data_IF_577668494226
#
_entry.id   IF_577668494226
#
_cell.length_a   1.000
_cell.length_b   1.000
_cell.length_c   1.000
_cell.angle_alpha   90.00
_cell.angle_beta   90.00
_cell.angle_gamma   90.00
#
_symmetry.space_group_name_H-M   'P 1'
#
loop_
_entity.id
_entity.type
_entity.pdbx_description
1 polymer ?
#
# COMPACT_ATOMS: atom_id res chain seq x y z
N UNK A 1 4.50 -18.93 6.34
CA UNK A 1 2.92 -19.71 5.10
C UNK A 1 2.49 -20.55 6.19
N UNK A 2 0.81 -20.08 6.24
CA UNK A 2 0.19 -21.18 7.03
C UNK A 2 -1.87 -20.95 5.97
N UNK A 3 -1.13 -22.34 6.11
CA UNK A 3 -2.42 -23.45 5.26
C UNK A 3 -3.79 -23.63 6.11
N UNK A 4 -4.65 -23.03 6.32
CA UNK A 4 -5.76 -23.05 7.17
C UNK A 4 -7.08 -23.88 6.08
N UNK A 5 -6.43 -25.38 6.60
CA UNK A 5 -7.58 -26.47 6.31
C UNK A 5 -9.33 -26.29 6.56
N UNK A 6 -9.67 -25.69 7.44
CA UNK A 6 -11.14 -25.85 7.65
C UNK A 6 -11.70 -24.98 6.66
N UNK A 7 -11.24 -23.45 6.13
CA UNK A 7 -11.57 -22.44 4.92
C UNK A 7 -11.08 -22.57 3.59
N UNK A 8 -9.67 -23.18 4.00
CA UNK A 8 -8.92 -22.97 2.71
C UNK A 8 -8.10 -21.65 2.38
N UNK A 9 -7.77 -20.75 2.88
CA UNK A 9 -7.29 -19.62 3.45
C UNK A 9 -5.49 -19.67 3.23
N UNK A 10 -5.21 -18.91 3.08
CA UNK A 10 -3.72 -18.99 3.06
C UNK A 10 -3.18 -17.67 3.31
N UNK A 11 -2.20 -17.41 5.05
CA UNK A 11 -1.60 -16.71 4.90
C UNK A 11 -0.10 -17.01 4.77
N UNK A 12 0.49 -15.95 4.64
CA UNK A 12 2.42 -16.02 4.64
C UNK A 12 2.30 -14.43 5.02
N UNK A 13 3.66 -14.28 5.26
CA UNK A 13 4.35 -13.04 6.07
C UNK A 13 5.69 -12.92 5.85
N UNK A 14 6.25 -11.65 5.14
CA UNK A 14 7.85 -11.34 4.69
C UNK A 14 7.84 -10.13 5.58
N UNK A 15 9.48 -10.08 5.83
CA UNK A 15 10.22 -9.18 6.60
C UNK A 15 11.44 -8.73 5.47
N UNK A 16 11.07 -7.08 5.13
CA UNK A 16 11.34 -6.91 3.71
C UNK A 16 11.89 -5.12 4.79
N UNK A 17 13.11 -4.75 3.89
CA UNK A 17 13.62 -3.84 4.51
C UNK A 17 12.61 -2.81 4.14
N UNK A 18 12.61 -1.22 5.09
CA UNK A 18 11.70 -0.53 4.95
C UNK A 18 11.78 0.46 4.01
N UNK A 19 14.06 0.80 4.00
CA UNK A 19 14.29 1.37 3.02
C UNK A 19 15.51 0.70 1.74
N UNK A 20 15.41 1.19 1.02
CA UNK A 20 16.72 0.87 -0.03
C UNK A 20 17.25 2.03 -0.88
N UNK A 21 18.83 1.54 -0.85
CA UNK A 21 19.44 2.38 -1.95
C UNK A 21 18.82 2.22 -2.93
N UNK A 22 19.12 3.56 -3.47
CA UNK A 22 18.86 3.59 -4.96
C UNK A 22 19.86 2.81 -5.45
N UNK A 23 19.98 2.35 -6.60
CA UNK A 23 20.95 1.51 -7.61
C UNK A 23 21.33 2.48 -8.74
N UNK A 24 21.11 4.05 -8.62
CA UNK A 24 21.47 5.01 -9.54
C UNK A 24 22.11 6.54 -8.65
N UNK A 25 21.38 6.50 -7.37
CA UNK A 25 21.98 7.43 -6.28
C UNK A 25 22.43 7.16 -5.07
N UNK A 26 23.04 7.91 -4.14
CA UNK A 26 23.48 7.33 -2.85
C UNK A 26 22.40 7.83 -1.69
N UNK A 27 21.02 8.17 -2.63
CA UNK A 27 19.79 8.66 -1.46
C UNK A 27 19.45 6.88 -1.14
N UNK A 28 18.21 7.10 -0.10
CA UNK A 28 17.50 5.96 0.35
C UNK A 28 16.30 6.14 -0.05
N UNK A 29 15.48 5.40 -0.55
CA UNK A 29 14.13 5.42 -0.89
C UNK A 29 13.30 4.47 -0.39
N UNK A 30 11.62 4.71 -0.09
CA UNK A 30 11.16 3.84 0.58
C UNK A 30 10.34 2.88 -0.39
N UNK A 31 10.98 2.46 -0.89
CA UNK A 31 10.67 1.38 -1.92
C UNK A 31 9.54 -0.14 -1.54
N UNK A 32 8.66 0.35 -0.52
CA UNK A 32 7.30 -0.91 -0.09
C UNK A 32 6.43 -0.44 -0.07
N UNK A 33 5.49 -1.34 0.12
CA UNK A 33 3.77 -1.11 0.28
C UNK A 33 3.26 -0.85 1.26
N UNK A 34 4.25 -0.39 2.88
CA UNK A 34 3.58 -0.86 4.08
C UNK A 34 2.63 0.04 4.42
N UNK A 35 2.29 1.50 3.53
CA UNK A 35 0.89 2.13 3.61
C UNK A 35 -0.14 1.10 3.05
N UNK A 36 -0.16 1.21 1.82
CA UNK A 36 -0.96 0.41 1.11
C UNK A 36 -1.57 -0.72 1.26
N UNK A 37 -0.68 -1.51 1.93
CA UNK A 37 -1.03 -2.89 2.79
C UNK A 37 -1.51 -3.14 4.18
N UNK A 38 -1.35 -2.30 4.76
CA UNK A 38 -2.06 -2.01 5.79
C UNK A 38 -3.66 -2.01 5.53
N UNK A 39 -3.99 -2.79 6.70
CA UNK A 39 -5.54 -2.95 7.18
C UNK A 39 -6.06 -2.27 7.02
N UNK A 40 -6.26 -0.70 7.47
CA UNK A 40 -6.39 0.68 7.85
C UNK A 40 -7.08 0.72 5.94
N UNK A 41 -6.59 0.61 5.23
CA UNK A 41 -6.70 1.18 3.83
C UNK A 41 -8.45 -0.23 3.32
N UNK A 42 -8.58 -0.88 4.21
CA UNK A 42 -9.65 -1.86 3.52
C UNK A 42 -10.98 -1.38 4.95
N UNK A 43 -10.40 -1.41 5.84
CA UNK A 43 -11.28 -0.82 7.32
C UNK A 43 -12.89 -0.38 6.96
N UNK A 44 -12.61 0.80 5.68
CA UNK A 44 -13.63 1.72 4.51
C UNK A 44 -13.77 1.69 3.54
N UNK A 45 -13.15 -0.16 3.06
CA UNK A 45 -13.47 -0.10 1.73
C UNK A 45 -14.92 -0.32 1.18
N UNK A 46 -15.31 0.39 -0.12
CA UNK A 46 -16.33 -0.12 -0.62
C UNK A 46 -16.36 -0.87 -1.80
N UNK A 47 -15.12 -1.42 -2.39
CA UNK A 47 -14.76 -1.63 -3.37
C UNK A 47 -14.73 -3.39 -3.78
N UNK A 48 -13.35 -4.02 -3.99
CA UNK A 48 -13.18 -5.65 -4.23
C UNK A 48 -12.93 -5.99 -2.85
N UNK A 49 -12.63 -5.22 -1.87
CA UNK A 49 -11.82 -5.63 -0.50
C UNK A 49 -13.51 -5.40 0.75
N UNK A 50 -14.27 -4.98 0.46
CA UNK A 50 -15.89 -4.70 0.85
C UNK A 50 -15.78 -5.61 2.11
N UNK A 51 -15.98 -6.99 1.41
CA UNK A 51 -16.16 -7.80 2.43
C UNK A 51 -15.15 -8.35 3.47
N UNK A 52 -14.17 -7.83 3.36
CA UNK A 52 -13.11 -7.76 4.38
C UNK A 52 -13.18 -6.78 5.44
N UNK A 53 -13.78 -5.13 5.33
CA UNK A 53 -13.99 -4.59 5.83
C UNK A 53 -14.71 -4.71 7.38
N UNK A 54 -14.00 -4.17 8.55
CA UNK A 54 -14.02 -4.63 9.34
C UNK A 54 -13.78 -6.16 9.98
N UNK A 55 -13.31 -6.68 9.62
CA UNK A 55 -12.55 -7.83 10.23
C UNK A 55 -11.50 -7.50 11.07
N UNK A 56 -10.96 -8.34 11.61
CA UNK A 56 -9.57 -8.09 12.70
C UNK A 56 -8.77 -7.90 11.91
N UNK A 57 -7.62 -6.89 12.02
CA UNK A 57 -6.43 -6.39 10.83
C UNK A 57 -5.72 -7.42 10.17
N UNK A 58 -5.56 -8.75 11.24
CA UNK A 58 -4.59 -10.42 11.07
C UNK A 58 -5.74 -10.87 10.18
N UNK A 59 -6.93 -10.40 9.74
CA UNK A 59 -7.59 -11.61 8.62
C UNK A 59 -8.04 -10.79 7.59
N UNK A 60 -7.26 -9.60 7.81
CA UNK A 60 -7.99 -9.19 6.05
C UNK A 60 -6.66 -9.41 4.75
N UNK A 61 -7.04 -9.14 4.11
CA UNK A 61 -6.43 -9.38 2.80
C UNK A 61 -4.61 -9.16 2.89
N UNK A 62 -4.26 -8.05 3.78
CA UNK A 62 -3.02 -7.85 4.05
C UNK A 62 -2.95 -6.93 5.26
N UNK A 63 -1.93 -6.79 5.67
CA UNK A 63 -1.28 -6.43 7.09
C UNK A 63 -0.25 -5.96 6.97
N UNK A 64 0.38 -4.69 7.61
CA UNK A 64 1.33 -4.69 7.52
C UNK A 64 1.80 -4.26 8.96
N UNK A 65 3.21 -4.41 9.61
CA UNK A 65 3.41 -3.94 10.89
C UNK A 65 5.34 -3.92 11.18
N UNK A 66 4.87 -3.33 12.01
CA UNK A 66 7.08 -2.87 12.26
C UNK A 66 7.97 -4.62 11.95
N UNK A 67 8.95 -4.88 11.76
CA UNK A 67 9.64 -5.90 11.52
C UNK A 67 9.88 -7.31 12.63
N UNK A 68 9.73 -6.42 14.08
CA UNK A 68 9.62 -7.44 14.79
C UNK A 68 8.36 -7.96 15.45
N UNK A 69 7.16 -7.74 14.29
CA UNK A 69 5.47 -8.04 14.39
C UNK A 69 5.23 -6.90 15.33
N UNK A 70 5.64 -6.05 15.93
CA UNK A 70 4.73 -4.88 16.63
C UNK A 70 3.61 -4.25 16.11
N UNK A 71 2.53 -3.77 16.07
CA UNK A 71 1.47 -3.15 14.74
C UNK A 71 1.99 -1.51 15.37
N UNK A 72 1.87 -0.98 13.93
CA UNK A 72 2.14 0.93 14.18
C UNK A 72 0.80 0.85 14.96
N UNK A 73 1.50 2.61 15.56
CA UNK A 73 -0.13 3.13 15.96
C UNK A 73 -0.74 3.78 15.02
N UNK A 74 -2.16 4.14 15.53
CA UNK A 74 -2.67 4.69 14.66
C UNK A 74 -1.87 6.30 13.83
N UNK A 75 -1.51 6.64 15.10
CA UNK A 75 -0.39 8.19 14.42
C UNK A 75 0.40 7.68 13.65
N UNK A 76 1.39 6.80 13.90
CA UNK A 76 2.05 6.48 12.87
C UNK A 76 1.65 6.44 11.43
N UNK A 77 0.57 5.66 11.15
CA UNK A 77 -0.51 5.30 9.87
C UNK A 77 -0.63 6.68 9.67
N UNK A 78 -1.65 7.25 9.87
CA UNK A 78 -1.66 8.45 9.91
C UNK A 78 -1.02 9.69 9.32
N UNK A 79 0.56 9.53 10.08
CA UNK A 79 1.50 10.58 9.68
C UNK A 79 1.62 10.34 8.11
N UNK A 80 2.26 8.82 8.50
CA UNK A 80 2.55 8.23 7.02
C UNK A 80 1.66 8.68 5.38
N UNK A 81 0.75 8.25 5.68
CA UNK A 81 -0.51 8.45 4.94
C UNK A 81 -0.70 10.11 4.69
N UNK A 82 -0.76 11.01 5.39
CA UNK A 82 -0.01 12.42 5.23
C UNK A 82 0.89 13.12 4.39
N UNK A 83 1.85 12.13 4.31
CA UNK A 83 3.42 12.53 4.13
C UNK A 83 3.42 12.05 2.51
N UNK A 84 2.47 11.01 2.21
CA UNK A 84 2.30 10.68 1.22
C UNK A 84 1.63 11.72 0.03
N UNK A 85 0.40 11.77 0.82
CA UNK A 85 -0.32 12.86 0.19
C UNK A 85 0.28 13.95 -0.17
N UNK A 86 0.97 14.35 0.73
CA UNK A 86 1.77 15.86 0.95
C UNK A 86 2.79 15.87 -0.52
N UNK A 87 3.10 14.96 -0.70
CA UNK A 87 4.25 14.74 -1.79
C UNK A 87 3.89 14.18 -3.04
N UNK A 88 2.70 13.70 -3.08
CA UNK A 88 2.06 13.36 -4.03
C UNK A 88 1.53 14.00 -5.11
N UNK A 89 1.61 14.27 -6.42
CA UNK A 89 1.45 14.73 -7.55
C UNK A 89 0.61 14.63 -8.67
N UNK A 90 -1.23 15.44 -8.63
CA UNK A 90 -1.90 14.60 -9.88
C UNK A 90 -1.61 15.14 -10.96
N UNK A 91 -1.87 14.31 -11.90
CA UNK A 91 -1.43 14.48 -13.22
C UNK A 91 -2.41 14.16 -14.16
N UNK A 92 -2.87 15.49 -14.79
CA UNK A 92 -4.22 15.14 -15.51
C UNK A 92 -3.41 14.96 -17.03
N UNK A 93 -4.08 13.48 -17.31
CA UNK A 93 -3.20 12.82 -18.44
C UNK A 93 -4.42 12.72 -20.07
N UNK A 94 -4.48 13.19 -20.70
CA UNK A 94 -4.56 13.16 -22.18
C UNK A 94 -5.15 12.36 -23.13
N UNK A 95 -5.32 11.83 -24.11
CA UNK A 95 -5.50 11.08 -25.33
C UNK A 95 -4.57 11.68 -25.79
N UNK A 96 -3.22 10.09 -25.81
CA UNK A 96 -1.92 10.05 -26.25
C UNK A 96 -0.88 10.87 -25.38
N UNK A 97 -0.92 11.26 -24.51
CA UNK A 97 0.33 11.41 -23.68
C UNK A 97 0.86 10.09 -22.76
N UNK A 98 1.91 10.28 -22.62
CA UNK A 98 2.99 8.61 -21.95
C UNK A 98 3.05 9.37 -21.26
N UNK A 99 3.24 8.54 -19.50
CA UNK A 99 4.01 8.33 -18.83
C UNK A 99 5.45 7.55 -18.13
N UNK A 100 6.31 7.97 -18.56
CA UNK A 100 7.02 7.60 -17.91
C UNK A 100 8.21 7.49 -16.60
N UNK A 101 8.24 6.20 -15.58
CA UNK A 101 8.22 6.54 -14.09
C UNK A 101 9.82 5.64 -14.40
N UNK A 102 10.47 6.14 -12.92
CA UNK A 102 11.42 5.37 -12.26
C UNK A 102 10.67 4.55 -11.30
N UNK A 103 10.73 3.66 -11.59
CA UNK A 103 9.06 2.48 -10.66
C UNK A 103 10.46 2.44 -9.19
N UNK A 104 11.35 2.78 -8.99
CA UNK A 104 12.50 2.34 -7.79
C UNK A 104 12.25 3.43 -7.21
N UNK A 105 12.04 4.69 -7.34
CA UNK A 105 11.76 6.22 -6.95
C UNK A 105 10.34 6.57 -6.85
N UNK A 106 9.41 6.39 -6.96
CA UNK A 106 7.89 6.85 -7.45
C UNK A 106 7.01 5.99 -7.25
N UNK A 107 6.10 6.34 -5.98
CA UNK A 107 4.98 5.70 -6.20
C UNK A 107 3.85 6.38 -6.70
N UNK A 108 2.90 5.78 -7.32
CA UNK A 108 2.00 5.91 -8.41
C UNK A 108 0.96 5.22 -7.49
N UNK A 109 -0.63 6.40 -7.78
CA UNK A 109 -1.81 5.62 -7.46
C UNK A 109 -2.79 6.05 -8.06
N UNK A 110 -3.94 6.11 -8.19
CA UNK A 110 -5.18 6.69 -8.93
C UNK A 110 -6.64 6.94 -7.92
N UNK A 111 -6.61 8.27 -8.39
CA UNK A 111 -7.86 8.83 -7.96
C UNK A 111 -9.25 8.74 -7.86
N UNK A 112 -10.30 8.69 -7.27
CA UNK A 112 -11.27 8.05 -7.82
C UNK A 112 -11.65 8.73 -8.83
N UNK A 113 -12.38 8.28 -10.16
CA UNK A 113 -13.24 8.71 -11.56
C UNK A 113 -14.75 8.59 -11.32
N UNK A 114 -15.10 9.05 -12.55
CA UNK A 114 -16.73 8.50 -12.96
C UNK A 114 -16.75 8.61 -14.17
N UNK A 115 -17.48 7.75 -14.83
CA UNK A 115 -17.55 7.82 -16.47
C UNK A 115 -16.56 6.37 -17.02
N UNK A 116 -16.60 6.34 -18.25
CA UNK A 116 -15.85 5.76 -19.23
C UNK A 116 -13.85 5.86 -19.02
N UNK A 117 -13.42 4.80 -18.64
CA UNK A 117 -11.44 5.82 -18.36
C UNK A 117 -10.80 4.51 -18.99
N UNK A 118 -10.06 4.60 -20.19
CA UNK A 118 -9.10 4.11 -20.52
C UNK A 118 -7.59 4.86 -20.79
#
# INVERSE_FOLDING_TARGET
LDWREEDGSLSWTSLRPAFHRSAHSEEEVMMNQLYTLHASMIDHSTDIYRDYAGLPHGDQPFHSRWGDGEEFSDDEISTIGELIHAHSESVELNTGDMVVLDNTRWGHGREPYEGERR
#
